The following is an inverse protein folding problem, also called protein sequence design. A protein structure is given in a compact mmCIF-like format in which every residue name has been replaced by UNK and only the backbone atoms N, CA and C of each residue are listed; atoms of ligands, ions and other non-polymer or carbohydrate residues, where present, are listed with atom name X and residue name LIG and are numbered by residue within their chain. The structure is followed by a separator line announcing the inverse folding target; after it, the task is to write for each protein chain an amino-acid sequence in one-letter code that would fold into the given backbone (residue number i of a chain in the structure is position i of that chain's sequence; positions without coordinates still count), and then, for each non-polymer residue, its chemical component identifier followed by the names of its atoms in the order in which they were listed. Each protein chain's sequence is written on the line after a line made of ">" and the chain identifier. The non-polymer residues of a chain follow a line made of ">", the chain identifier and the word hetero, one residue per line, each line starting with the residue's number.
data_IF_743308898109
#
_entry.id   IF_743308898109
#
_cell.length_a   1.000
_cell.length_b   1.000
_cell.length_c   1.000
_cell.angle_alpha   90.00
_cell.angle_beta   90.00
_cell.angle_gamma   90.00
#
_symmetry.space_group_name_H-M   'P 1'
#
loop_
_entity.id
_entity.type
_entity.pdbx_description
1 polymer ?
#
# COMPACT_ATOMS: atom_id res chain seq x y z
N UNK A 1 14.68 -12.68 22.18
CA UNK A 1 13.66 -11.66 22.87
C UNK A 1 14.08 -10.17 22.00
N UNK A 2 12.96 -10.19 20.78
CA UNK A 2 13.30 -8.75 20.46
C UNK A 2 13.31 -7.11 21.32
N UNK A 3 14.49 -6.29 21.51
CA UNK A 3 14.01 -5.32 22.12
C UNK A 3 13.05 -4.11 21.34
N UNK A 4 12.06 -4.19 21.48
CA UNK A 4 11.07 -3.37 20.60
C UNK A 4 12.22 -1.68 20.53
N UNK A 5 12.27 -1.64 19.45
CA UNK A 5 12.52 0.00 19.12
C UNK A 5 11.85 0.65 18.67
N UNK A 6 11.86 1.82 19.01
CA UNK A 6 10.69 2.85 18.29
C UNK A 6 11.72 3.97 17.50
N UNK A 7 11.24 4.77 16.56
CA UNK A 7 11.65 5.69 15.66
C UNK A 7 12.38 7.42 16.66
N UNK A 8 13.55 7.17 16.16
CA UNK A 8 14.31 8.65 17.40
C UNK A 8 13.12 9.68 17.23
N UNK A 9 12.67 9.80 15.62
CA UNK A 9 12.55 11.14 15.31
C UNK A 9 10.97 11.09 15.21
N UNK A 10 9.87 10.31 15.47
CA UNK A 10 8.35 10.56 15.41
C UNK A 10 7.85 11.41 14.49
N UNK A 11 6.78 11.61 13.79
CA UNK A 11 6.58 10.62 12.87
C UNK A 11 7.42 9.77 11.59
N UNK A 12 8.80 10.61 11.62
CA UNK A 12 9.86 9.99 10.35
C UNK A 12 10.98 8.89 11.15
N UNK A 13 11.38 8.04 9.87
CA UNK A 13 12.36 7.58 9.79
C UNK A 13 13.64 7.69 9.47
N UNK A 14 15.12 7.72 10.07
CA UNK A 14 16.03 7.81 9.09
C UNK A 14 16.18 6.88 8.41
N UNK A 15 17.10 6.60 7.40
CA UNK A 15 17.31 5.92 6.31
C UNK A 15 17.73 4.11 7.24
N UNK A 16 18.27 3.84 8.35
CA UNK A 16 18.93 2.50 8.89
C UNK A 16 17.60 2.61 9.69
N UNK A 17 16.79 3.53 10.39
CA UNK A 17 15.22 2.98 10.81
C UNK A 17 14.11 2.54 9.82
N UNK A 18 14.44 3.29 8.14
CA UNK A 18 13.16 2.69 7.49
C UNK A 18 14.00 1.41 6.71
N UNK A 19 15.02 0.83 6.66
CA UNK A 19 15.90 -0.57 6.24
C UNK A 19 15.76 -1.25 7.35
N UNK A 20 15.17 -1.28 8.77
CA UNK A 20 15.08 -1.81 9.83
C UNK A 20 13.66 -2.69 9.79
N UNK A 21 12.36 -1.14 9.87
CA UNK A 21 11.82 -1.24 9.48
C UNK A 21 10.48 -2.05 7.88
N UNK A 22 11.50 -1.69 7.10
CA UNK A 22 11.01 -2.81 5.99
C UNK A 22 11.33 -4.10 5.57
N UNK A 23 12.40 -4.29 6.46
CA UNK A 23 13.19 -6.14 6.64
C UNK A 23 12.46 -6.68 7.26
N UNK A 24 11.60 -5.79 8.51
CA UNK A 24 10.77 -6.25 9.70
C UNK A 24 9.58 -6.67 8.86
N UNK A 25 8.70 -5.99 7.83
CA UNK A 25 8.01 -5.52 7.54
C UNK A 25 8.06 -7.31 6.71
N UNK A 26 8.83 -7.27 5.74
CA UNK A 26 9.47 -8.47 4.43
C UNK A 26 9.38 -9.81 5.46
N UNK A 27 9.63 -9.76 6.55
CA UNK A 27 9.32 -11.26 7.81
C UNK A 27 8.49 -11.41 7.51
N UNK A 28 7.52 -11.03 8.31
CA UNK A 28 6.33 -10.96 8.22
C UNK A 28 5.16 -11.67 6.98
N UNK A 29 5.55 -10.61 5.82
CA UNK A 29 4.55 -10.96 4.72
C UNK A 29 4.99 -12.26 4.34
N UNK A 30 6.08 -13.10 4.80
CA UNK A 30 6.29 -14.65 3.91
C UNK A 30 5.36 -15.18 4.61
N UNK A 31 4.84 -14.73 5.80
CA UNK A 31 3.65 -16.13 6.21
C UNK A 31 2.32 -15.40 5.86
N UNK A 32 2.13 -14.34 4.90
CA UNK A 32 0.74 -14.20 4.17
C UNK A 32 1.14 -14.40 2.71
N UNK A 33 0.58 -15.18 2.53
CA UNK A 33 0.30 -16.06 1.11
C UNK A 33 -0.09 -15.57 -0.04
N UNK A 34 0.89 -15.14 -1.10
CA UNK A 34 0.62 -14.26 -2.22
C UNK A 34 0.85 -12.58 -2.39
N UNK A 35 1.02 -12.10 -1.34
CA UNK A 35 1.33 -10.83 -1.14
C UNK A 35 2.38 -10.24 -1.92
N UNK A 36 3.79 -11.29 -2.66
CA UNK A 36 4.44 -10.85 -3.48
C UNK A 36 5.57 -9.75 -3.22
N UNK A 37 5.94 -9.45 -1.65
CA UNK A 37 6.80 -8.37 -1.48
C UNK A 37 8.39 -8.89 -1.51
N UNK A 38 8.96 -8.10 -1.84
CA UNK A 38 10.17 -8.03 -1.97
C UNK A 38 11.09 -7.02 -2.00
N UNK A 39 12.69 -7.42 -1.23
CA UNK A 39 13.30 -6.34 -0.86
C UNK A 39 14.88 -5.96 -2.22
N UNK A 40 14.76 -4.49 -2.97
CA UNK A 40 15.35 -4.26 -4.26
C UNK A 40 16.64 -3.63 -3.49
N UNK A 41 18.19 -4.55 -3.56
CA UNK A 41 18.89 -3.37 -2.98
C UNK A 41 19.03 -2.09 -4.67
N UNK A 42 19.60 -0.97 -4.17
CA UNK A 42 20.22 -0.30 -5.35
C UNK A 42 21.64 -0.59 -5.82
N UNK A 43 20.94 -1.09 -7.01
CA UNK A 43 22.93 -1.03 -7.64
C UNK A 43 24.09 -0.74 -7.18
N UNK A 44 24.17 0.14 -7.06
CA UNK A 44 25.55 1.50 -6.77
C UNK A 44 25.40 2.24 -5.44
N UNK A 45 24.26 1.92 -4.62
CA UNK A 45 24.20 2.49 -3.16
C UNK A 45 24.11 1.50 -2.48
N UNK A 46 25.23 1.56 -1.67
CA UNK A 46 25.54 0.55 -0.11
C UNK A 46 24.54 0.81 0.69
N UNK A 47 23.33 -0.34 1.44
CA UNK A 47 22.67 0.02 2.39
C UNK A 47 21.36 0.73 1.39
N UNK A 48 20.94 0.79 0.15
CA UNK A 48 20.02 1.93 0.03
C UNK A 48 18.91 0.72 -1.00
N UNK A 49 18.24 0.63 -0.45
CA UNK A 49 17.16 -0.78 -1.20
C UNK A 49 15.93 0.02 -0.56
N UNK A 50 14.43 -0.53 -1.12
CA UNK A 50 13.74 -0.48 -1.02
C UNK A 50 12.65 -2.08 -1.39
N UNK A 51 11.62 -1.50 -0.38
CA UNK A 51 10.24 -2.49 -0.99
C UNK A 51 9.70 -2.48 -1.88
N UNK A 52 9.47 -3.28 -2.72
CA UNK A 52 8.67 -3.83 -4.32
C UNK A 52 7.60 -4.68 -4.14
N UNK A 53 6.11 -4.54 -4.72
CA UNK A 53 5.40 -5.23 -4.73
C UNK A 53 4.89 -5.25 -5.99
N UNK A 54 4.13 -6.15 -7.02
CA UNK A 54 4.52 -6.13 -8.64
C UNK A 54 2.62 -7.24 -8.36
N UNK A 55 1.77 -6.76 -8.85
CA UNK A 55 0.57 -6.70 -9.07
C UNK A 55 -0.44 -6.74 -10.10
N UNK A 56 -1.47 -7.22 -10.53
CA UNK A 56 -2.11 -7.12 -11.40
C UNK A 56 -2.84 -6.46 -11.07
N UNK A 57 -4.16 -5.75 -11.92
CA UNK A 57 -4.88 -5.27 -11.57
C UNK A 57 -5.95 -5.39 -12.15
N UNK A 58 -7.37 -6.01 -12.17
CA UNK A 58 -8.50 -6.12 -13.55
C UNK A 58 -8.68 -4.67 -13.27
N UNK A 59 -8.98 -4.61 -15.01
CA UNK A 59 -10.15 -3.13 -14.79
C UNK A 59 -11.59 -3.70 -14.64
N UNK A 60 -12.87 -2.84 -13.60
CA UNK A 60 -13.83 -3.36 -13.73
C UNK A 60 -14.83 -3.19 -14.27
N UNK A 61 -14.80 -3.34 -15.68
CA UNK A 61 -15.63 -3.10 -16.79
C UNK A 61 -16.75 -2.71 -15.99
N UNK A 62 -17.63 -1.20 -16.01
CA UNK A 62 -18.58 -0.78 -15.40
C UNK A 62 -19.79 -1.32 -16.70
N UNK A 63 -19.68 -1.99 -17.66
CA UNK A 63 -20.81 -2.14 -18.45
C UNK A 63 -21.50 -3.87 -18.37
N UNK A 64 -21.90 -4.07 -17.24
CA UNK A 64 -23.02 -5.29 -17.10
C UNK A 64 -23.59 -5.30 -16.01
N UNK A 65 -24.10 -3.83 -15.60
CA UNK A 65 -25.56 -3.89 -14.83
C UNK A 65 -26.66 -4.76 -15.88
N UNK A 66 -26.81 -5.73 -16.54
CA UNK A 66 -27.87 -6.19 -16.97
C UNK A 66 -27.17 -7.64 -17.46
N UNK A 67 -27.34 -8.43 -16.99
CA UNK A 67 -27.65 -10.16 -17.17
C UNK A 67 -27.57 -11.09 -15.63
N UNK A 68 -28.79 -12.04 -15.87
CA UNK A 68 -29.16 -12.27 -14.77
C UNK A 68 -28.68 -13.24 -13.91
N UNK A 69 -28.50 -13.11 -12.63
CA UNK A 69 -28.05 -15.00 -11.90
C UNK A 69 -28.43 -16.15 -12.78
N UNK A 70 -27.56 -16.66 -12.93
CA UNK A 70 -27.45 -18.34 -13.13
C UNK A 70 -26.44 -18.67 -13.07
N UNK A 71 -25.72 -19.45 -12.19
CA UNK A 71 -24.96 -20.90 -12.23
C UNK A 71 -23.48 -20.31 -13.48
N UNK A 72 -22.17 -20.47 -12.63
CA UNK A 72 -20.80 -20.53 -13.01
C UNK A 72 -20.01 -21.21 -11.74
N UNK A 73 -20.17 -22.93 -11.92
CA UNK A 73 -19.04 -23.43 -11.53
C UNK A 73 -17.78 -23.53 -11.33
N UNK A 74 -16.79 -23.90 -10.61
CA UNK A 74 -15.34 -23.45 -11.02
C UNK A 74 -14.87 -23.92 -11.88
N UNK A 75 -14.32 -23.69 -12.87
CA UNK A 75 -13.07 -24.42 -13.85
C UNK A 75 -12.24 -24.45 -13.60
N UNK A 76 -11.70 -25.33 -13.13
CA UNK A 76 -10.03 -25.07 -12.97
C UNK A 76 -9.67 -25.38 -14.62
N UNK A 77 -8.52 -24.59 -14.58
CA UNK A 77 -7.24 -25.43 -15.16
C UNK A 77 -5.93 -24.49 -15.48
N UNK A 78 -4.59 -24.91 -15.24
CA UNK A 78 -3.74 -24.64 -15.62
C UNK A 78 -3.27 -23.50 -16.99
N UNK A 79 -2.65 -22.46 -16.73
CA UNK A 79 -1.97 -22.34 -18.18
C UNK A 79 -0.70 -21.53 -16.93
N UNK A 80 0.83 -21.88 -17.12
CA UNK A 80 1.75 -20.66 -17.36
C UNK A 80 1.75 -20.24 -18.52
N UNK A 81 1.87 -18.91 -18.65
CA UNK A 81 2.29 -17.93 -19.11
C UNK A 81 2.77 -16.66 -18.12
N UNK A 82 3.81 -16.57 -18.09
CA UNK A 82 4.61 -15.65 -17.74
C UNK A 82 4.59 -14.45 -18.38
N UNK A 83 3.89 -13.21 -18.24
CA UNK A 83 4.45 -11.92 -19.22
C UNK A 83 4.22 -10.86 -17.44
N UNK A 84 5.29 -10.11 -17.86
CA UNK A 84 6.28 -9.07 -16.74
C UNK A 84 5.11 -7.88 -16.80
N UNK A 85 4.28 -8.14 -15.44
CA UNK A 85 3.70 -6.60 -15.28
C UNK A 85 4.45 -5.63 -15.42
N UNK A 86 4.91 -4.82 -16.80
CA UNK A 86 5.52 -3.52 -16.93
C UNK A 86 3.89 -3.06 -17.39
N UNK A 87 3.46 -1.78 -17.37
CA UNK A 87 2.53 -1.30 -17.62
C UNK A 87 0.81 -1.63 -17.33
N UNK A 88 0.27 -0.61 -16.84
CA UNK A 88 -1.16 -0.67 -16.85
C UNK A 88 -1.57 0.55 -18.02
N UNK A 89 -1.17 -0.24 -19.05
CA UNK A 89 -2.30 0.02 -20.06
C UNK A 89 -3.71 -0.74 -20.33
N UNK A 90 -4.83 0.65 -21.03
CA UNK A 90 -5.81 0.08 -21.34
C UNK A 90 -5.40 -0.94 -22.98
N UNK A 91 -6.35 -1.71 -23.32
CA UNK A 91 -6.13 -2.81 -24.77
C UNK A 91 -5.89 -2.09 -25.64
N UNK A 92 -5.97 -0.72 -25.92
CA UNK A 92 -5.98 0.21 -27.29
C UNK A 92 -4.35 0.91 -27.13
N UNK A 93 -3.73 0.41 -25.68
CA UNK A 93 -2.41 1.14 -25.85
C UNK A 93 -2.03 3.06 -25.31
N UNK A 94 -3.33 3.21 -24.71
CA UNK A 94 -3.56 4.48 -24.23
C UNK A 94 -3.29 4.64 -22.18
N UNK A 95 -2.57 5.37 -22.15
CA UNK A 95 -1.96 5.67 -20.80
C UNK A 95 -3.56 5.92 -19.96
N UNK A 96 -3.81 5.05 -19.19
CA UNK A 96 -4.71 5.39 -18.15
C UNK A 96 -4.63 6.58 -17.67
N UNK A 97 -5.68 7.76 -17.57
CA UNK A 97 -5.84 8.80 -16.66
C UNK A 97 -6.31 8.38 -15.33
N UNK A 98 -6.03 9.55 -14.20
CA UNK A 98 -6.04 9.79 -12.66
C UNK A 98 -6.84 9.00 -12.23
N UNK A 99 -8.00 9.26 -12.61
CA UNK A 99 -9.45 9.06 -12.41
C UNK A 99 -9.58 7.17 -13.03
N UNK A 100 -9.00 7.20 -13.83
CA UNK A 100 -8.98 5.29 -14.49
C UNK A 100 -8.14 4.54 -13.03
N UNK A 101 -7.12 5.29 -12.83
CA UNK A 101 -6.61 5.08 -11.78
C UNK A 101 -6.87 3.96 -11.00
N UNK A 102 -7.31 5.61 -10.46
CA UNK A 102 -8.09 5.59 -8.80
C UNK A 102 -9.48 4.86 -9.03
N UNK A 103 -10.19 4.29 -9.96
CA UNK A 103 -11.30 3.67 -10.30
C UNK A 103 -10.46 1.73 -10.36
N UNK A 104 -8.90 1.99 -10.83
CA UNK A 104 -9.22 0.24 -10.96
C UNK A 104 -8.19 0.28 -9.23
N UNK A 105 -7.66 1.13 -8.36
CA UNK A 105 -7.49 0.78 -6.97
C UNK A 105 -8.33 0.92 -5.90
N UNK A 106 -8.99 1.81 -6.44
CA UNK A 106 -10.68 2.03 -5.31
C UNK A 106 -11.52 1.16 -5.94
N UNK A 107 -12.44 0.64 -4.49
CA UNK A 107 -14.33 0.35 -5.15
C UNK A 107 -14.41 1.14 -4.76
N UNK A 108 -15.16 1.30 -5.96
CA UNK A 108 -16.28 2.74 -6.68
C UNK A 108 -17.03 3.82 -5.22
N UNK A 109 -17.53 2.03 -4.22
CA UNK A 109 -18.19 2.62 -3.00
C UNK A 109 -17.61 3.55 -1.98
N UNK A 110 -15.70 3.52 -2.30
CA UNK A 110 -15.22 4.11 -1.18
C UNK A 110 -14.57 5.59 -1.68
N UNK A 111 -14.61 5.78 -2.81
CA UNK A 111 -14.37 6.53 -3.65
C UNK A 111 -14.22 8.03 -3.13
N UNK A 112 -15.52 8.57 -2.70
CA UNK A 112 -15.72 9.30 -2.19
C UNK A 112 -15.13 9.48 0.01
N UNK A 113 -15.14 8.58 0.24
CA UNK A 113 -14.73 8.43 1.33
C UNK A 113 -12.82 8.90 1.36
N UNK A 114 -12.41 8.46 0.50
CA UNK A 114 -10.98 8.76 0.04
C UNK A 114 -10.68 10.05 -0.58
N UNK A 115 -11.94 10.77 -1.10
CA UNK A 115 -11.95 12.25 -1.21
C UNK A 115 -11.80 13.16 -0.06
N UNK A 116 -12.69 12.53 0.58
CA UNK A 116 -13.26 13.13 1.59
C UNK A 116 -11.72 13.24 2.96
N UNK A 117 -10.77 12.07 3.08
CA UNK A 117 -10.09 12.05 3.70
C UNK A 117 -8.91 12.94 3.97
N UNK A 118 -9.01 13.88 2.96
CA UNK A 118 -7.77 14.85 2.38
C UNK A 118 -6.86 14.11 1.66
N UNK A 119 -7.12 13.28 0.35
CA UNK A 119 -6.53 11.98 -0.68
C UNK A 119 -6.88 12.83 -1.74
N UNK A 120 -7.60 13.80 -1.97
CA UNK A 120 -7.33 14.70 -3.03
C UNK A 120 -6.06 15.35 -3.30
N UNK A 121 -5.23 14.25 -3.73
CA UNK A 121 -3.36 15.55 -4.60
C UNK A 121 -2.62 14.25 -3.63
N UNK A 122 -3.08 12.97 -2.89
CA UNK A 122 -2.11 12.04 -2.46
C UNK A 122 -1.54 11.20 -3.99
N UNK A 123 -2.61 10.83 -4.48
CA UNK A 123 -1.71 10.22 -5.73
C UNK A 123 -0.89 11.32 -6.75
N UNK A 124 -0.08 11.52 -7.38
CA UNK A 124 0.04 12.61 -8.55
C UNK A 124 0.87 11.56 -9.81
N UNK A 125 0.85 12.15 -10.52
CA UNK A 125 1.67 11.42 -12.18
C UNK A 125 2.60 12.87 -11.97
N UNK A 126 4.07 11.78 -11.87
CA UNK A 126 5.19 12.44 -12.91
C UNK A 126 6.00 11.71 -14.31
N UNK A 127 6.79 12.23 -14.71
CA UNK A 127 7.27 10.65 -15.50
C UNK A 127 8.43 10.37 -14.69
N UNK A 128 8.85 9.36 -15.11
CA UNK A 128 9.69 8.61 -14.63
C UNK A 128 11.00 9.19 -14.57
N UNK A 129 12.03 9.65 -14.13
CA UNK A 129 13.09 10.84 -14.18
C UNK A 129 14.51 9.92 -15.01
N UNK A 130 13.83 8.80 -14.96
CA UNK A 130 15.31 8.34 -16.48
C UNK A 130 14.62 7.29 -17.27
N UNK A 131 13.19 6.84 -17.27
CA UNK A 131 12.66 6.25 -18.17
C UNK A 131 11.91 7.08 -18.66
N UNK A 132 11.42 8.26 -18.44
CA UNK A 132 10.45 8.96 -19.76
C UNK A 132 8.93 8.76 -20.00
N UNK A 133 8.80 7.68 -18.67
CA UNK A 133 7.06 7.18 -19.05
C UNK A 133 6.71 7.58 -17.53
N UNK A 134 4.95 8.11 -18.16
CA UNK A 134 4.12 8.21 -17.21
C UNK A 134 4.36 7.37 -15.75
N UNK A 135 4.60 7.97 -14.00
CA UNK A 135 4.42 7.30 -13.12
C UNK A 135 4.14 7.83 -11.88
N UNK A 136 2.93 6.91 -11.01
CA UNK A 136 1.89 7.59 -10.50
C UNK A 136 2.75 7.30 -9.02
N UNK A 137 2.70 8.29 -7.97
CA UNK A 137 3.05 7.79 -6.90
C UNK A 137 2.89 8.94 -5.55
N UNK A 138 2.47 8.58 -4.54
CA UNK A 138 2.26 9.15 -2.95
C UNK A 138 2.64 10.25 -2.59
N UNK A 139 1.82 11.55 -2.77
CA UNK A 139 2.75 12.43 -1.89
C UNK A 139 2.96 12.78 -0.90
N UNK A 140 4.32 12.85 -0.43
CA UNK A 140 4.97 12.59 0.72
C UNK A 140 4.22 13.00 2.04
N UNK A 141 3.65 14.66 1.70
CA UNK A 141 3.53 15.62 2.70
C UNK A 141 2.67 15.10 4.07
N UNK A 142 1.65 14.10 3.58
CA UNK A 142 0.73 14.09 4.68
C UNK A 142 1.08 12.55 4.98
N UNK A 143 1.94 12.03 5.01
CA UNK A 143 2.62 11.21 5.73
C UNK A 143 2.92 11.27 7.13
N UNK A 144 3.40 12.23 7.17
CA UNK A 144 3.68 12.58 9.00
C UNK A 144 2.64 12.59 9.27
N UNK A 145 1.42 13.47 9.11
CA UNK A 145 0.30 14.04 9.40
C UNK A 145 -0.26 12.87 9.88
N UNK A 146 -0.90 12.02 8.91
CA UNK A 146 -1.67 10.54 8.97
C UNK A 146 -1.13 9.90 10.34
N UNK A 147 0.63 9.54 10.10
CA UNK A 147 1.05 8.33 10.88
C UNK A 147 0.69 9.20 12.53
N UNK A 148 0.95 10.33 12.92
CA UNK A 148 0.89 10.98 14.34
C UNK A 148 -0.50 10.94 14.34
N UNK A 149 -1.69 10.41 13.71
CA UNK A 149 -3.05 10.35 13.66
C UNK A 149 -3.14 8.84 14.61
N UNK A 150 -2.79 8.11 14.25
CA UNK A 150 -2.74 6.95 14.77
C UNK A 150 -2.20 6.94 16.48
N UNK A 151 -1.34 8.03 16.89
CA UNK A 151 -0.88 8.06 17.84
C UNK A 151 -1.62 8.69 18.64
N UNK A 152 -2.21 9.71 18.07
CA UNK A 152 -2.68 11.06 18.58
C UNK A 152 -4.63 10.55 19.28
N UNK A 153 -4.87 9.45 18.76
CA UNK A 153 -6.48 8.82 18.41
C UNK A 153 -6.52 8.46 20.65
N UNK A 154 -7.44 9.42 21.28
CA UNK A 154 -7.41 9.33 22.55
C UNK A 154 -8.58 7.80 22.32
N UNK A 155 -8.20 6.67 23.13
CA UNK A 155 -8.75 5.69 23.45
C UNK A 155 -10.61 5.78 24.11
N UNK A 156 -11.41 5.73 23.17
CA UNK A 156 -12.42 5.72 23.98
C UNK A 156 -13.01 4.90 25.31
N UNK A 157 -12.19 4.17 25.53
CA UNK A 157 -12.70 3.10 26.88
C UNK A 157 -12.55 3.72 27.90
N UNK A 158 -13.35 4.28 28.82
CA UNK A 158 -13.34 4.77 29.99
C UNK A 158 -12.75 3.68 30.84
N UNK A 159 -11.36 2.81 31.06
CA UNK A 159 -10.98 2.04 31.73
C UNK A 159 -9.29 2.62 31.99
N UNK A 160 -9.32 2.89 33.11
CA UNK A 160 -8.09 3.06 33.37
C UNK A 160 -7.16 4.27 32.69
N UNK A 161 -7.01 5.71 33.44
CA UNK A 161 -6.13 6.55 33.22
C UNK A 161 -4.47 6.12 33.67
N UNK A 162 -4.32 5.67 32.63
CA UNK A 162 -2.45 5.48 32.15
C UNK A 162 -2.37 6.29 30.92
N UNK A 163 -1.67 7.51 30.80
CA UNK A 163 -1.49 8.50 29.69
C UNK A 163 -0.45 7.57 28.74
N UNK A 164 -0.96 6.05 28.03
CA UNK A 164 -0.10 5.81 27.65
C UNK A 164 -0.41 5.74 26.30
N UNK A 165 -0.25 7.20 25.48
CA UNK A 165 -0.01 7.56 24.23
C UNK A 165 0.67 6.19 23.33
N UNK A 166 -0.35 5.86 22.38
CA UNK A 166 -0.11 4.83 21.45
C UNK A 166 1.33 4.98 20.80
N UNK A 167 2.15 3.69 21.05
CA UNK A 167 3.69 4.18 20.35
C UNK A 167 3.34 3.42 19.36
N UNK A 168 3.93 3.60 18.12
CA UNK A 168 4.22 2.55 16.88
C UNK A 168 5.84 2.53 16.86
N UNK A 169 5.83 1.30 17.19
CA UNK A 169 7.68 0.63 17.09
C UNK A 169 7.91 0.54 15.67
N UNK A 170 9.45 0.84 15.80
CA UNK A 170 10.45 0.95 14.33
C UNK A 170 9.64 -0.69 13.41
N UNK A 171 9.66 -1.86 13.82
CA UNK A 171 8.66 -2.75 13.37
C UNK A 171 7.71 -2.42 12.90
N UNK A 172 6.84 -2.25 13.48
CA UNK A 172 5.51 -1.97 13.24
C UNK A 172 4.84 -0.50 12.65
N UNK A 173 6.25 0.38 11.74
CA UNK A 173 6.16 1.45 11.17
C UNK A 173 5.09 1.03 9.86
N UNK A 174 6.23 -0.16 8.94
CA UNK A 174 5.65 0.06 7.32
C UNK A 174 4.03 -0.78 7.41
N UNK A 175 3.62 -1.54 8.31
CA UNK A 175 2.36 -1.77 8.36
C UNK A 175 1.33 -0.94 8.82
N UNK A 176 2.07 -0.56 10.24
CA UNK A 176 0.68 1.12 10.26
C UNK A 176 0.78 1.59 9.34
N UNK A 177 1.68 2.49 8.24
CA UNK A 177 1.35 3.14 7.48
C UNK A 177 1.21 2.53 6.38
N UNK A 178 0.87 0.98 5.78
CA UNK A 178 0.13 0.48 4.88
C UNK A 178 -1.07 0.37 5.55
N UNK A 179 -1.54 0.28 6.87
CA UNK A 179 -3.06 -0.05 7.12
C UNK A 179 -3.67 1.63 6.67
N UNK A 180 -3.20 2.85 6.80
CA UNK A 180 -3.68 4.17 6.37
C UNK A 180 -4.05 4.37 5.17
N UNK A 181 -3.07 4.08 4.36
CA UNK A 181 -2.73 4.34 2.99
C UNK A 181 -3.38 3.44 2.01
N UNK A 182 -3.30 1.49 2.60
CA UNK A 182 -3.02 0.78 1.48
C UNK A 182 -4.29 0.56 0.73
N UNK A 183 -5.42 0.43 0.74
CA UNK A 183 -6.75 0.70 0.79
C UNK A 183 -7.23 1.75 -0.51
N UNK A 184 -5.94 2.92 -0.32
CA UNK A 184 -6.08 3.81 -1.47
C UNK A 184 -5.43 3.66 -2.78
N UNK A 185 -4.62 2.19 -2.57
CA UNK A 185 -3.68 1.90 -3.53
C UNK A 185 -3.37 0.69 -3.83
N UNK A 186 -4.50 0.23 -3.82
CA UNK A 186 -4.81 -1.54 -4.06
C UNK A 186 -4.45 -1.97 -3.16
N UNK A 187 -3.71 -1.86 -1.97
CA UNK A 187 -2.88 -2.82 -1.06
C UNK A 187 -3.92 -2.92 -0.01
N UNK A 188 -4.30 -4.26 -0.01
CA UNK A 188 -4.86 -5.14 1.54
C UNK A 188 -4.12 -5.35 2.47
N UNK A 189 -3.91 -4.89 3.82
CA UNK A 189 -2.77 -5.37 4.57
C UNK A 189 -4.32 -6.08 5.68
N UNK A 190 -3.61 -7.71 5.73
CA UNK A 190 -4.63 -8.87 6.18
C UNK A 190 -4.33 -8.24 7.95
N UNK A 191 -4.97 -8.97 8.58
CA UNK A 191 -3.93 -9.42 10.04
C UNK A 191 -3.51 -10.19 10.49
N UNK A 192 -2.97 -10.76 9.65
CA UNK A 192 -1.41 -11.71 9.79
C UNK A 192 -0.96 -11.13 9.71
N UNK A 193 -0.88 -9.66 9.35
CA UNK A 193 0.34 -8.67 9.44
C UNK A 193 0.44 -8.39 10.64
N UNK A 194 0.10 -8.78 12.03
CA UNK A 194 -0.34 -8.18 12.95
C UNK A 194 0.06 -9.42 13.88
N UNK A 195 -0.27 -10.66 13.42
CA UNK A 195 -0.29 -11.98 14.66
C UNK A 195 1.20 -12.15 14.54
#
# INVERSE_FOLDING_TARGET
>A
MSTQTYPKQYPFLTRQEFDVAAKSFLEQSKNVVGEGWIWIEHERLIRFGYLSRKMIIQKVNAYSNEFKTEDITPITTDVEQFEQVEEVEDPDGTPLTIDEIYSCLIQPSRLEDIKIAGFHGGISQQDHPTLLIPFYYLHPCETATLMKSIVDRPRSTKFNSDNNNLLISLEGYIRSWLSLIGNVVGIKIEIDYFL
#
